data_IF_551749793961
#
_entry.id   IF_551749793961
#
_cell.length_a   1.000
_cell.length_b   1.000
_cell.length_c   1.000
_cell.angle_alpha   90.00
_cell.angle_beta   90.00
_cell.angle_gamma   90.00
#
_symmetry.space_group_name_H-M   'P 1'
#
loop_
_entity.id
_entity.type
_entity.pdbx_description
1 polymer ?
#
# COMPACT_ATOMS: atom_id res chain seq x y z
N UNK A 1 -17.88 -11.69 -31.15
CA UNK A 1 -17.59 -12.48 -30.26
C UNK A 1 -18.19 -11.39 -29.20
N UNK A 2 -19.30 -11.27 -28.68
CA UNK A 2 -19.38 -10.68 -27.29
C UNK A 2 -19.00 -11.19 -26.40
N UNK A 3 -17.93 -10.83 -25.82
CA UNK A 3 -17.10 -11.00 -24.41
C UNK A 3 -18.22 -10.91 -23.45
N UNK A 4 -19.08 -12.08 -22.92
CA UNK A 4 -19.93 -11.87 -21.92
C UNK A 4 -19.63 -11.28 -20.36
N UNK A 5 -19.61 -10.19 -20.31
CA UNK A 5 -19.46 -9.42 -18.69
C UNK A 5 -18.95 -10.63 -17.61
N UNK A 6 -18.56 -10.61 -17.16
CA UNK A 6 -18.10 -11.18 -16.23
C UNK A 6 -18.88 -10.53 -14.85
N UNK A 7 -19.48 -11.72 -14.00
CA UNK A 7 -20.21 -10.77 -13.15
C UNK A 7 -19.42 -9.91 -11.92
N UNK A 8 -19.58 -9.19 -11.46
CA UNK A 8 -19.35 -8.11 -10.18
C UNK A 8 -18.17 -9.17 -9.18
N UNK A 9 -18.86 -9.75 -8.89
CA UNK A 9 -18.36 -10.69 -7.19
C UNK A 9 -17.14 -11.70 -7.83
N UNK A 10 -17.18 -12.16 -9.14
CA UNK A 10 -16.44 -13.25 -9.69
C UNK A 10 -15.14 -12.25 -10.24
N UNK A 11 -14.97 -11.05 -10.51
CA UNK A 11 -13.89 -10.08 -10.72
C UNK A 11 -12.91 -9.79 -9.40
N UNK A 12 -13.92 -9.66 -8.30
CA UNK A 12 -13.64 -9.34 -7.10
C UNK A 12 -13.00 -10.19 -6.52
N UNK A 13 -13.67 -11.60 -6.37
CA UNK A 13 -12.97 -12.79 -5.40
C UNK A 13 -11.51 -12.69 -6.68
N UNK A 14 -11.13 -12.63 -7.66
CA UNK A 14 -10.32 -12.90 -8.35
C UNK A 14 -9.39 -11.93 -8.14
N UNK A 15 -9.82 -10.76 -8.21
CA UNK A 15 -8.81 -9.86 -7.68
C UNK A 15 -8.06 -9.72 -6.09
N UNK A 16 -9.25 -10.55 -5.37
CA UNK A 16 -8.54 -10.73 -4.03
C UNK A 16 -8.19 -11.71 -3.64
N UNK A 17 -7.46 -12.84 -4.60
CA UNK A 17 -7.49 -14.17 -3.83
C UNK A 17 -6.11 -13.79 -4.53
N UNK A 18 -5.59 -12.86 -4.81
CA UNK A 18 -3.96 -12.55 -4.92
C UNK A 18 -3.48 -11.56 -3.20
N UNK A 19 -3.07 -12.29 -3.03
CA UNK A 19 -2.04 -12.13 -1.53
C UNK A 19 -1.40 -10.51 -1.48
N UNK A 20 -1.07 -9.98 -3.00
CA UNK A 20 -0.63 -8.63 -3.02
C UNK A 20 -1.73 -8.07 -3.17
N UNK A 21 -2.76 -7.89 -3.26
CA UNK A 21 -3.96 -7.16 -4.15
C UNK A 21 -4.46 -6.27 -2.57
N UNK A 22 -4.45 -7.37 -1.32
CA UNK A 22 -4.78 -6.94 0.06
C UNK A 22 -3.72 -5.87 0.50
N UNK A 23 -2.88 -5.28 0.45
CA UNK A 23 -1.69 -4.56 0.43
C UNK A 23 -2.21 -2.82 0.49
N UNK A 24 -2.30 -3.37 -0.57
CA UNK A 24 -2.57 -1.73 -1.22
C UNK A 24 -4.11 -0.69 -0.63
N UNK A 25 -3.64 0.61 -0.26
CA UNK A 25 -5.11 1.45 0.04
C UNK A 25 -6.24 1.37 -0.72
N UNK A 26 -7.24 1.04 -0.59
CA UNK A 26 -8.63 1.76 -1.46
C UNK A 26 -9.38 2.39 -1.51
N UNK A 27 -9.93 2.78 -2.19
CA UNK A 27 -10.85 4.07 -2.50
C UNK A 27 -12.09 3.13 -2.77
N UNK A 28 -12.95 3.18 -2.13
CA UNK A 28 -14.41 2.31 -2.68
C UNK A 28 -15.38 3.71 -3.06
N UNK A 29 -16.56 3.71 -4.25
CA UNK A 29 -17.40 4.45 -4.54
C UNK A 29 -18.37 3.71 -4.55
N UNK A 30 -19.26 3.91 -4.23
CA UNK A 30 -20.59 3.33 -3.95
C UNK A 30 -21.81 3.77 -5.22
N UNK A 31 -22.74 3.04 -5.32
CA UNK A 31 -23.43 3.20 -6.10
C UNK A 31 -24.67 4.34 -5.53
N UNK A 32 -24.36 4.26 -4.40
CA UNK A 32 -25.06 5.81 -3.47
C UNK A 32 -24.64 6.96 -3.50
N UNK A 33 -23.18 7.24 -4.01
CA UNK A 33 -22.38 7.92 -4.55
C UNK A 33 -21.52 8.31 -3.35
N UNK A 34 -21.43 7.57 -2.29
CA UNK A 34 -20.83 7.84 -1.05
C UNK A 34 -19.57 7.26 -1.74
N UNK A 35 -18.18 7.82 -1.20
CA UNK A 35 -16.78 7.11 -1.63
C UNK A 35 -16.15 7.51 -0.11
N UNK A 36 -15.16 6.40 0.30
CA UNK A 36 -14.83 6.44 1.14
C UNK A 36 -13.62 5.54 1.27
N UNK A 37 -12.11 6.31 1.38
CA UNK A 37 -10.74 5.22 1.53
C UNK A 37 -10.86 3.84 2.47
N UNK A 38 -10.29 2.71 2.08
CA UNK A 38 -9.88 1.73 3.39
C UNK A 38 -8.60 0.89 2.85
N UNK A 39 -8.57 -0.08 3.68
CA UNK A 39 -6.96 -0.85 3.93
C UNK A 39 -8.12 -2.18 3.99
N UNK A 40 -7.04 -3.26 4.61
CA UNK A 40 -6.92 -4.51 4.86
C UNK A 40 -8.48 -5.12 4.37
N UNK A 41 -8.09 -5.38 2.90
CA UNK A 41 -10.08 -5.42 1.89
C UNK A 41 -9.96 -7.20 2.29
N UNK A 42 -10.79 -7.94 2.41
CA UNK A 42 -10.97 -9.36 2.75
C UNK A 42 -12.40 -9.84 1.74
N UNK A 43 -12.44 -10.59 1.11
CA UNK A 43 -13.32 -10.94 0.10
C UNK A 43 -14.12 -12.48 0.51
N UNK A 44 -15.41 -12.01 1.56
CA UNK A 44 -16.04 -13.34 2.07
C UNK A 44 -16.57 -13.50 1.13
N UNK A 45 -15.96 -15.03 0.22
CA UNK A 45 -16.33 -15.60 -0.74
C UNK A 45 -18.14 -16.64 -0.56
N UNK A 46 -17.94 -16.72 0.53
CA UNK A 46 -19.66 -17.92 1.00
C UNK A 46 -20.38 -16.45 1.17
N UNK A 47 -20.46 -15.58 1.63
CA UNK A 47 -21.22 -14.73 1.99
C UNK A 47 -21.13 -13.23 1.18
N UNK A 48 -20.54 -13.18 -0.09
CA UNK A 48 -20.38 -12.74 -1.34
C UNK A 48 -20.58 -10.94 -1.32
N UNK A 49 -19.66 -10.69 0.13
CA UNK A 49 -19.15 -9.54 1.05
C UNK A 49 -17.59 -9.31 1.03
N UNK A 50 -17.10 -8.12 0.53
CA UNK A 50 -16.10 -7.43 0.69
C UNK A 50 -16.08 -6.64 1.87
N UNK A 51 -15.52 -7.08 2.92
CA UNK A 51 -15.35 -6.65 4.29
C UNK A 51 -13.91 -5.47 4.13
N UNK A 52 -13.99 -4.52 4.66
CA UNK A 52 -12.88 -3.18 4.69
C UNK A 52 -12.93 -2.57 5.49
N UNK A 53 -11.73 -2.53 6.40
CA UNK A 53 -11.03 -1.21 7.26
C UNK A 53 -11.26 -0.27 6.42
N UNK A 54 -12.06 1.09 7.01
CA UNK A 54 -12.27 2.62 6.40
C UNK A 54 -10.92 2.58 7.25
N UNK A 55 -9.93 4.22 6.92
CA UNK A 55 -8.87 4.85 7.74
C UNK A 55 -9.13 5.72 8.81
N UNK A 56 -10.66 5.35 8.61
CA UNK A 56 -11.13 5.91 10.84
C UNK A 56 -10.86 4.27 11.50
N UNK A 57 -10.72 3.69 11.34
CA UNK A 57 -10.60 1.99 11.86
C UNK A 57 -11.76 1.40 12.12
N UNK A 58 -13.00 1.83 11.45
CA UNK A 58 -14.32 1.25 11.05
C UNK A 58 -14.24 -0.27 9.99
N UNK A 59 -14.75 -1.04 10.92
CA UNK A 59 -15.20 -2.44 9.68
C UNK A 59 -16.66 -2.05 9.53
N UNK A 60 -16.43 -2.07 7.81
CA UNK A 60 -17.64 -2.11 6.84
C UNK A 60 -17.95 -3.37 5.95
N UNK A 61 -18.91 -3.71 5.67
CA UNK A 61 -19.84 -4.60 4.91
C UNK A 61 -20.35 -4.53 3.82
N UNK A 62 -19.18 -4.53 2.75
CA UNK A 62 -19.66 -4.32 0.91
C UNK A 62 -20.27 -5.02 0.56
N UNK A 63 -22.04 -5.35 -0.48
CA UNK A 63 -22.24 -5.76 -1.20
C UNK A 63 -21.34 -5.67 -2.56
N UNK A 64 -21.19 -6.30 -3.95
CA UNK A 64 -20.57 -6.22 -4.35
C UNK A 64 -21.48 -5.69 -5.96
N UNK A 65 -22.60 -5.87 -5.61
CA UNK A 65 -23.92 -4.99 -6.03
C UNK A 65 -23.76 -3.41 -5.92
N UNK A 66 -23.18 -2.84 -4.35
CA UNK A 66 -23.01 -1.91 -4.26
C UNK A 66 -22.39 -1.02 -4.72
N UNK A 67 -21.12 -1.67 -5.02
CA UNK A 67 -19.89 -0.78 -5.29
C UNK A 67 -19.73 -0.69 -6.97
N UNK A 68 -19.83 0.71 -7.30
CA UNK A 68 -19.54 1.02 -8.08
C UNK A 68 -18.36 1.48 -9.32
N UNK A 69 -17.27 1.52 -8.17
CA UNK A 69 -15.77 1.80 -8.49
C UNK A 69 -15.05 0.98 -7.29
N UNK A 70 -14.10 0.66 -7.98
CA UNK A 70 -13.05 0.04 -6.57
C UNK A 70 -11.58 0.88 -7.55
N UNK A 71 -10.95 1.18 -6.66
CA UNK A 71 -9.49 1.56 -6.96
C UNK A 71 -8.72 1.71 -5.73
N UNK A 72 -7.09 1.20 -6.56
CA UNK A 72 -6.32 0.59 -5.30
C UNK A 72 -5.15 1.90 -6.17
N UNK A 73 -4.32 2.02 -4.44
CA UNK A 73 -3.36 3.38 -4.56
C UNK A 73 -2.15 2.31 -5.12
N UNK A 74 -1.19 2.60 -5.97
CA UNK A 74 0.22 1.74 -6.00
C UNK A 74 0.89 3.06 -5.75
N UNK A 75 2.44 2.94 -5.23
CA UNK A 75 3.39 3.81 -5.10
C UNK A 75 4.21 3.40 -6.37
N UNK A 76 4.46 5.16 -7.50
CA UNK A 76 5.14 4.45 -8.68
C UNK A 76 6.55 4.46 -7.61
N UNK A 77 7.58 4.28 -9.11
CA UNK A 77 8.98 4.63 -8.35
C UNK A 77 9.50 5.74 -7.85
N UNK A 78 9.22 6.29 -8.16
CA UNK A 78 10.11 8.00 -7.32
C UNK A 78 9.35 8.05 -5.95
N UNK A 79 8.29 7.30 -5.57
CA UNK A 79 7.98 7.33 -4.17
C UNK A 79 8.70 6.90 -3.58
N UNK A 80 9.41 5.23 -4.10
CA UNK A 80 10.04 4.26 -3.57
C UNK A 80 12.52 4.79 -3.54
N UNK A 81 11.91 5.88 -4.37
CA UNK A 81 12.87 6.32 -4.49
C UNK A 81 13.74 7.44 -3.26
N UNK A 82 12.04 8.37 -2.76
CA UNK A 82 12.11 9.53 -2.14
C UNK A 82 12.18 8.31 -0.83
N UNK A 83 11.57 7.56 -0.67
CA UNK A 83 11.94 6.47 0.39
C UNK A 83 12.99 6.19 0.97
N UNK A 84 14.07 5.88 0.14
CA UNK A 84 15.28 5.52 -0.02
C UNK A 84 15.57 6.57 0.73
N UNK A 85 16.07 7.65 -0.05
CA UNK A 85 17.02 9.20 0.23
C UNK A 85 16.49 9.35 1.67
N UNK A 86 15.33 8.96 1.82
CA UNK A 86 14.49 9.83 3.38
C UNK A 86 15.59 8.42 4.39
N UNK A 87 15.70 7.65 4.26
CA UNK A 87 16.21 6.35 4.94
C UNK A 87 17.59 6.55 4.86
N UNK A 88 18.29 6.48 4.21
CA UNK A 88 19.85 6.03 3.49
C UNK A 88 20.80 7.47 4.09
N UNK A 89 20.30 8.79 3.86
CA UNK A 89 20.83 10.03 4.35
C UNK A 89 20.87 10.16 6.12
N UNK A 90 19.73 9.53 7.16
CA UNK A 90 19.91 9.74 8.32
C UNK A 90 20.90 8.39 8.44
N UNK A 91 20.50 7.66 8.45
CA UNK A 91 20.98 5.75 8.19
C UNK A 91 22.80 5.90 7.99
N UNK A 92 23.10 6.51 7.03
CA UNK A 92 24.45 7.11 7.00
C UNK A 92 25.52 8.49 7.85
N UNK A 93 24.53 9.51 8.15
CA UNK A 93 24.77 10.55 9.27
C UNK A 93 24.92 9.74 10.68
N UNK A 94 24.11 9.29 10.99
CA UNK A 94 23.66 8.74 12.64
C UNK A 94 25.22 7.61 12.66
N UNK A 95 25.34 6.56 11.41
CA UNK A 95 26.45 6.20 11.72
C UNK A 95 27.59 6.13 11.72
N UNK A 96 27.68 7.44 10.93
CA UNK A 96 29.01 8.03 10.68
C UNK A 96 29.52 8.62 11.77
N UNK A 97 28.57 8.95 13.02
CA UNK A 97 28.55 9.73 14.62
C UNK A 97 28.54 8.47 15.68
N UNK A 98 28.29 7.64 15.51
CA UNK A 98 28.18 6.47 16.23
C UNK A 98 28.88 5.17 16.21
N UNK A 99 29.77 5.29 14.62
CA UNK A 99 30.39 4.02 14.98
C UNK A 99 32.03 4.34 15.50
N UNK A 100 32.49 5.14 15.01
CA UNK A 100 33.78 5.39 15.71
C UNK A 100 33.67 5.72 16.94
N UNK A 101 32.19 6.06 17.92
CA UNK A 101 32.40 5.80 19.35
C UNK A 101 32.42 4.24 20.28
N UNK A 102 31.90 3.51 19.44
CA UNK A 102 31.77 2.12 19.49
C UNK A 102 32.79 1.35 19.08
N UNK A 103 33.44 1.47 17.96
CA UNK A 103 34.70 0.54 17.34
C UNK A 103 35.72 1.29 16.72
N UNK A 104 36.43 0.84 16.52
CA UNK A 104 37.72 1.31 15.68
C UNK A 104 38.10 1.50 13.80
N UNK A 105 36.85 1.63 13.81
CA UNK A 105 36.11 1.60 12.85
C UNK A 105 36.13 3.52 12.05
N UNK A 106 36.38 3.68 10.99
CA UNK A 106 36.80 5.54 10.77
C UNK A 106 34.94 6.07 10.55
N UNK A 107 34.62 7.37 10.59
CA UNK A 107 33.45 7.61 10.38
C UNK A 107 33.20 7.54 8.84
N UNK A 108 34.13 7.16 8.23
CA UNK A 108 33.18 7.10 6.52
C UNK A 108 32.71 5.35 6.45
N UNK A 109 33.83 4.79 6.98
CA UNK A 109 32.57 2.85 7.63
C UNK A 109 31.89 3.49 8.27
N UNK A 110 31.83 3.64 8.79
CA UNK A 110 30.10 4.12 10.12
C UNK A 110 29.14 4.65 9.05
N UNK A 111 29.83 5.60 8.26
CA UNK A 111 28.50 6.30 6.98
C UNK A 111 28.57 5.19 5.72
N UNK A 112 28.85 4.69 5.25
CA UNK A 112 28.89 3.17 4.31
C UNK A 112 28.23 2.12 4.80
N UNK A 113 28.20 1.86 6.49
CA UNK A 113 27.55 0.53 6.81
C UNK A 113 25.87 1.31 7.31
N UNK A 114 25.98 2.78 7.27
CA UNK A 114 24.73 3.52 7.50
C UNK A 114 23.76 3.76 5.89
N UNK A 115 24.34 4.11 5.02
CA UNK A 115 24.18 3.87 4.02
C UNK A 115 23.64 2.38 3.39
N UNK A 116 24.06 1.57 3.75
CA UNK A 116 23.85 -0.01 3.33
C UNK A 116 22.62 -0.48 4.09
N UNK A 117 22.45 -0.04 5.34
CA UNK A 117 21.41 -0.42 6.26
C UNK A 117 19.94 0.04 5.56
N UNK A 118 20.14 2.11 5.25
CA UNK A 118 19.03 2.62 4.95
C UNK A 118 18.61 1.96 3.64
N UNK A 119 19.77 1.13 2.60
CA UNK A 119 18.91 1.18 1.56
C UNK A 119 18.44 -0.66 1.50
N UNK A 120 18.99 -1.35 2.83
CA UNK A 120 18.10 -1.96 2.43
C UNK A 120 16.96 -2.21 3.47
N UNK A 121 16.70 -1.01 4.27
CA UNK A 121 15.59 -0.65 4.74
C UNK A 121 14.54 -0.14 3.83
N UNK A 122 14.96 0.77 3.18
CA UNK A 122 14.25 0.98 1.59
C UNK A 122 13.42 0.31 0.83
N UNK A 123 14.38 -0.89 0.61
CA UNK A 123 13.92 -1.87 -0.19
C UNK A 123 13.10 -2.76 0.55
N UNK A 124 13.13 -2.79 1.70
CA UNK A 124 12.42 -4.07 2.64
C UNK A 124 10.50 -3.30 3.24
N UNK A 125 10.81 -2.13 3.52
CA UNK A 125 9.68 -1.32 4.30
C UNK A 125 8.44 -1.73 3.42
N UNK A 126 8.46 -0.90 1.98
CA UNK A 126 6.86 -1.76 1.01
C UNK A 126 6.94 -2.94 1.35
N UNK A 127 7.28 -3.95 1.75
CA UNK A 127 6.93 -5.10 2.07
C UNK A 127 6.17 -5.26 3.52
N UNK A 128 6.94 -4.80 4.14
CA UNK A 128 6.64 -5.08 5.17
C UNK A 128 5.73 -4.01 6.23
N UNK A 129 5.79 -2.94 5.84
CA UNK A 129 4.96 -1.58 6.86
C UNK A 129 3.25 -2.04 6.04
N UNK A 130 3.08 -2.19 5.18
CA UNK A 130 1.41 -2.70 4.70
C UNK A 130 1.16 -3.84 5.56
N UNK A 131 1.76 -4.61 6.01
CA UNK A 131 1.60 -5.96 7.02
C UNK A 131 1.29 -5.80 8.41
N UNK A 132 2.43 -4.61 8.66
CA UNK A 132 2.82 -3.92 10.10
C UNK A 132 1.71 -2.96 10.42
N UNK A 133 1.33 -2.49 9.73
CA UNK A 133 0.52 -0.70 10.26
C UNK A 133 0.27 -0.71 8.72
N UNK A 134 -0.87 -1.17 8.52
CA UNK A 134 -1.91 -0.77 6.93
C UNK A 134 -1.98 0.85 7.10
N UNK A 135 -2.79 1.14 8.38
CA UNK A 135 -3.04 2.56 8.80
C UNK A 135 -1.60 3.53 8.53
N UNK A 136 -0.75 3.38 8.48
CA UNK A 136 0.52 4.16 8.91
C UNK A 136 0.91 4.27 7.60
N UNK A 137 0.72 3.08 6.71
CA UNK A 137 1.29 2.67 5.57
C UNK A 137 0.35 3.72 4.23
N UNK A 138 -1.11 3.43 4.76
CA UNK A 138 -1.91 4.41 4.29
C UNK A 138 -1.90 5.79 4.01
N UNK A 139 -1.42 6.34 5.29
CA UNK A 139 -1.17 7.78 5.45
C UNK A 139 0.31 8.45 4.95
N UNK A 140 1.35 7.23 5.04
CA UNK A 140 2.38 7.74 4.16
C UNK A 140 2.26 7.71 2.48
N UNK A 141 1.20 6.61 1.81
CA UNK A 141 1.10 7.08 0.79
C UNK A 141 0.31 8.12 0.46
N UNK A 142 -0.61 8.70 1.39
CA UNK A 142 -1.59 9.96 0.94
C UNK A 142 -0.38 11.42 0.95
N UNK A 143 0.92 11.07 2.22
CA UNK A 143 1.72 11.93 2.30
C UNK A 143 2.54 12.23 0.68
N UNK A 144 2.94 11.07 0.62
CA UNK A 144 3.65 10.74 -1.17
C UNK A 144 3.24 11.47 -2.32
N UNK A 145 1.70 11.64 -1.80
CA UNK A 145 1.03 12.61 -3.01
C UNK A 145 1.06 12.46 -4.40
N UNK A 146 1.76 12.85 -4.82
CA UNK A 146 1.70 13.10 -6.75
C UNK A 146 2.77 11.77 -6.89
N UNK A 147 3.61 10.82 -6.02
CA UNK A 147 4.31 9.44 -6.30
C UNK A 147 3.40 8.78 -6.08
N UNK A 148 1.76 8.50 -6.02
CA UNK A 148 1.21 7.11 -5.77
C UNK A 148 0.05 7.53 -6.95
N UNK A 149 -0.14 6.61 -7.47
CA UNK A 149 -1.19 6.72 -8.61
C UNK A 149 -2.56 6.15 -8.30
N UNK A 150 -3.77 6.36 -8.62
CA UNK A 150 -4.82 5.76 -8.16
C UNK A 150 -4.81 5.03 -10.10
N UNK A 151 -5.27 3.25 -9.52
CA UNK A 151 -5.50 2.73 -10.45
C UNK A 151 -7.16 1.93 -10.43
N UNK A 152 -7.79 2.06 -11.15
CA UNK A 152 -8.99 1.08 -11.44
C UNK A 152 -9.00 -0.39 -11.58
N UNK A 153 -9.50 -0.78 -10.11
CA UNK A 153 -9.27 -1.99 -10.37
C UNK A 153 -10.83 -2.76 -10.80
N UNK A 154 -11.84 -2.44 -10.74
CA UNK A 154 -13.49 -2.74 -10.94
C UNK A 154 -13.87 -1.60 -11.57
N UNK A 155 -14.36 -1.26 -12.58
CA UNK A 155 -15.72 -0.53 -12.37
C UNK A 155 -16.83 -1.10 -12.99
N UNK A 156 -18.01 -0.86 -12.31
CA UNK A 156 -19.23 -1.41 -12.98
C UNK A 156 -19.49 -1.15 -14.29
N UNK A 157 -19.23 -0.06 -14.92
CA UNK A 157 -19.17 0.63 -16.18
C UNK A 157 -18.68 -0.03 -17.02
N UNK A 158 -17.94 -1.06 -16.56
CA UNK A 158 -16.65 -1.78 -17.70
C UNK A 158 -17.13 -3.23 -17.45
N UNK A 159 -18.31 -3.64 -16.50
CA UNK A 159 -18.81 -4.96 -16.24
C UNK A 159 -19.79 -5.47 -16.86
#
# INVERSE_FOLDING_TARGET
MTHAARPPHVSLADHFADPGAARHPLRLRLTSGEEFGCHTPCFDVDQLVLVVTTFEGIARRVRPAEIEALYERRPLWPAYASLGLVTVIPGAAISALVVPLVSPLSALDGAWFGALGGIVAAATLPWFLPSVSPSVYARLLERLGSFASWRTVFSKADA
#
